data_IF_894363429962
#
_entry.id   IF_894363429962
#
_cell.length_a   1.000
_cell.length_b   1.000
_cell.length_c   1.000
_cell.angle_alpha   90.00
_cell.angle_beta   90.00
_cell.angle_gamma   90.00
#
_symmetry.space_group_name_H-M   'P 1'
#
loop_
_entity.id
_entity.type
_entity.pdbx_description
1 polymer ?
#
# COMPACT_ATOMS: atom_id res chain seq x y z
N UNK A 1 -7.02 5.13 -7.97
CA UNK A 1 -5.23 4.43 -8.16
C UNK A 1 -4.93 5.29 -7.12
N UNK A 2 -3.74 4.26 -6.82
CA UNK A 2 -2.61 5.05 -5.87
C UNK A 2 -2.23 6.08 -6.09
N UNK A 3 -1.22 6.45 -7.32
CA UNK A 3 -1.11 7.52 -7.97
C UNK A 3 -1.83 8.66 -7.92
N UNK A 4 -3.09 8.54 -7.87
CA UNK A 4 -3.89 9.76 -7.65
C UNK A 4 -4.26 10.06 -6.63
N UNK A 5 -3.80 9.70 -5.42
CA UNK A 5 -3.56 10.33 -4.01
C UNK A 5 -3.55 11.71 -4.14
N UNK A 6 -3.99 12.17 -2.93
CA UNK A 6 -3.36 13.95 -2.84
C UNK A 6 -2.61 14.06 -2.34
N UNK A 7 -1.45 13.30 -1.43
CA UNK A 7 -0.59 13.11 -0.84
C UNK A 7 0.74 12.64 -1.82
N UNK A 8 0.16 11.75 -2.83
CA UNK A 8 1.43 11.37 -3.74
C UNK A 8 2.78 11.80 -4.06
N UNK A 9 2.34 13.42 -4.15
CA UNK A 9 3.87 13.93 -4.39
C UNK A 9 4.89 14.09 -3.09
N UNK A 10 4.81 13.46 -2.18
CA UNK A 10 5.29 13.12 -1.06
C UNK A 10 6.35 12.09 -1.32
N UNK A 11 5.68 11.10 -2.21
CA UNK A 11 6.22 9.60 -2.49
C UNK A 11 6.80 9.52 -4.17
N UNK A 12 6.05 10.56 -4.89
CA UNK A 12 6.34 10.38 -6.29
C UNK A 12 6.19 11.63 -7.04
N UNK A 13 7.17 11.66 -8.32
CA UNK A 13 7.37 13.03 -8.90
C UNK A 13 6.74 12.07 -9.86
N UNK A 14 5.95 13.03 -10.83
CA UNK A 14 5.16 12.55 -12.18
C UNK A 14 6.10 13.78 -13.36
N UNK A 15 6.19 12.73 -14.59
CA UNK A 15 7.49 13.32 -15.15
C UNK A 15 6.44 14.03 -16.79
N UNK A 16 5.63 14.91 -16.78
CA UNK A 16 4.44 15.71 -17.64
C UNK A 16 5.05 15.33 -18.66
N UNK A 17 6.87 15.89 -19.21
CA UNK A 17 7.23 15.90 -20.58
C UNK A 17 6.99 14.81 -21.32
N UNK A 18 6.75 13.64 -20.42
CA UNK A 18 7.19 11.98 -21.28
C UNK A 18 5.60 11.62 -21.13
N UNK A 19 4.41 12.52 -20.82
CA UNK A 19 3.16 11.60 -20.64
C UNK A 19 2.68 12.16 -21.95
N UNK A 20 1.92 10.69 -22.30
CA UNK A 20 0.96 10.51 -23.67
C UNK A 20 -0.56 11.81 -23.37
N UNK A 21 -1.05 11.51 -21.80
CA UNK A 21 -2.09 11.78 -21.75
C UNK A 21 -1.73 11.99 -19.99
N UNK A 22 -2.06 13.06 -19.39
CA UNK A 22 -1.88 13.60 -18.23
C UNK A 22 -3.07 13.57 -17.42
N UNK A 23 -3.91 13.10 -17.97
CA UNK A 23 -5.63 12.93 -17.33
C UNK A 23 -5.49 11.60 -16.58
N UNK A 24 -4.71 10.89 -16.74
CA UNK A 24 -4.55 9.54 -16.04
C UNK A 24 -3.42 9.32 -14.66
N UNK A 25 -3.23 11.06 -14.47
CA UNK A 25 -2.38 11.16 -13.19
C UNK A 25 -2.90 12.73 -12.60
N UNK A 26 -4.36 12.99 -12.60
CA UNK A 26 -4.97 13.95 -12.49
C UNK A 26 -5.43 13.41 -10.45
N UNK A 27 -4.94 14.50 -9.35
CA UNK A 27 -4.98 14.01 -8.23
C UNK A 27 -6.70 14.00 -8.31
N UNK A 28 -7.40 12.72 -7.18
CA UNK A 28 -8.58 12.55 -6.82
C UNK A 28 -8.56 12.63 -5.31
N UNK A 29 -9.78 13.36 -5.26
CA UNK A 29 -9.99 13.40 -3.66
C UNK A 29 -10.70 11.73 -2.70
N UNK A 30 -9.47 11.74 -2.12
CA UNK A 30 -9.30 9.91 -1.90
C UNK A 30 -9.36 10.20 -0.27
N UNK A 31 -10.03 9.15 0.19
CA UNK A 31 -9.91 8.99 1.88
C UNK A 31 -9.12 7.51 2.16
N UNK A 32 -8.02 7.81 2.96
CA UNK A 32 -6.99 6.70 3.57
C UNK A 32 -7.13 6.41 4.43
N UNK A 33 -8.02 6.58 5.24
CA UNK A 33 -7.84 5.98 6.53
C UNK A 33 -7.33 5.93 7.30
N UNK A 34 -6.30 6.83 7.58
CA UNK A 34 -5.15 6.89 7.97
C UNK A 34 -4.06 5.91 7.22
N UNK A 35 -3.96 5.19 6.38
CA UNK A 35 -3.08 3.86 5.88
C UNK A 35 -2.19 4.99 4.97
N UNK A 36 -0.88 4.66 5.31
CA UNK A 36 0.51 5.45 4.78
C UNK A 36 -0.13 5.17 2.71
N UNK A 37 1.07 5.97 2.25
CA UNK A 37 1.42 5.82 0.36
C UNK A 37 1.69 4.55 0.37
N UNK A 38 1.51 3.71 -0.71
CA UNK A 38 2.12 2.48 -0.83
C UNK A 38 2.33 2.59 -2.31
N UNK A 39 3.70 2.84 -2.45
CA UNK A 39 4.47 2.38 -3.55
C UNK A 39 4.44 0.68 -4.55
N UNK A 40 4.20 0.08 -3.41
CA UNK A 40 3.86 -1.21 -3.73
C UNK A 40 2.71 -1.92 -3.97
N UNK A 41 1.57 -0.75 -3.86
CA UNK A 41 0.19 -1.06 -4.07
C UNK A 41 -0.20 -1.82 -5.15
N UNK A 42 -1.35 -3.11 -5.50
CA UNK A 42 -1.66 -3.53 -6.47
C UNK A 42 -2.15 -2.18 -7.49
N UNK A 43 -2.94 -1.12 -6.82
CA UNK A 43 -3.38 -0.14 -7.14
C UNK A 43 -2.62 0.48 -7.84
N UNK A 44 -1.15 0.60 -7.73
CA UNK A 44 -0.14 1.72 -8.34
C UNK A 44 0.37 1.30 -9.89
N UNK A 45 0.60 2.27 -10.87
CA UNK A 45 0.73 2.25 -11.81
C UNK A 45 2.37 1.94 -11.62
N UNK A 46 2.84 1.50 -13.33
CA UNK A 46 4.41 1.41 -12.96
C UNK A 46 5.25 2.72 -13.77
N UNK A 47 6.26 2.37 -13.61
CA UNK A 47 7.26 3.67 -13.57
C UNK A 47 6.93 4.30 -15.25
N UNK A 48 6.80 3.75 -16.19
CA UNK A 48 6.33 4.01 -17.75
C UNK A 48 5.22 4.03 -18.00
N UNK A 49 4.35 4.20 -17.24
CA UNK A 49 2.62 4.00 -17.59
C UNK A 49 2.62 5.35 -18.27
N UNK A 50 1.76 5.30 -19.67
CA UNK A 50 1.30 6.12 -20.26
C UNK A 50 2.39 7.12 -21.07
N UNK A 51 3.58 6.63 -21.22
CA UNK A 51 4.61 7.04 -21.89
C UNK A 51 4.24 7.64 -23.08
N UNK A 52 4.96 8.35 -23.76
CA UNK A 52 5.12 8.93 -25.04
C UNK A 52 6.09 8.87 -26.20
N UNK A 53 7.27 8.45 -25.38
CA UNK A 53 8.67 8.48 -25.89
C UNK A 53 9.28 7.58 -25.22
N UNK A 54 8.98 6.11 -23.94
CA UNK A 54 9.28 5.39 -23.96
C UNK A 54 10.59 6.04 -22.78
N UNK A 55 10.26 6.98 -22.27
CA UNK A 55 10.93 7.47 -20.97
C UNK A 55 10.24 7.03 -19.78
N UNK A 56 10.67 6.97 -18.51
CA UNK A 56 10.11 6.98 -17.18
C UNK A 56 9.03 7.95 -17.29
N UNK A 57 8.18 8.15 -16.82
CA UNK A 57 6.65 8.91 -16.49
C UNK A 57 6.43 9.20 -15.33
N UNK A 58 7.02 8.44 -14.56
CA UNK A 58 6.94 8.26 -12.82
C UNK A 58 8.17 8.15 -11.86
N UNK A 59 8.52 8.44 -11.26
CA UNK A 59 9.46 8.11 -10.33
C UNK A 59 9.35 8.09 -8.95
N UNK A 60 9.85 7.48 -8.24
CA UNK A 60 9.29 7.54 -7.02
C UNK A 60 10.65 8.35 -5.87
N UNK A 61 10.34 9.07 -4.87
CA UNK A 61 10.84 9.68 -4.31
C UNK A 61 12.43 9.32 -3.72
N UNK A 62 12.33 8.02 -2.63
CA UNK A 62 12.65 7.14 -2.62
C UNK A 62 13.26 6.19 -3.37
N UNK A 63 14.63 5.98 -4.34
CA UNK A 63 15.07 5.47 -5.34
C UNK A 63 14.74 3.97 -4.82
N UNK A 64 15.13 3.45 -3.90
CA UNK A 64 14.96 2.22 -3.74
C UNK A 64 13.98 1.73 -3.61
N UNK A 65 12.41 2.46 -3.76
CA UNK A 65 11.23 2.05 -4.18
C UNK A 65 11.01 1.72 -5.61
N UNK A 66 11.88 2.04 -6.73
CA UNK A 66 11.68 2.73 -7.49
C UNK A 66 10.86 1.19 -8.71
N UNK A 67 11.23 -0.02 -7.93
CA UNK A 67 11.02 -1.39 -8.98
C UNK A 67 10.07 -1.86 -7.82
N UNK A 68 9.23 -1.68 -7.03
CA UNK A 68 8.32 -1.42 -6.47
C UNK A 68 6.86 -1.22 -6.96
N UNK A 69 6.81 -0.25 -8.10
CA UNK A 69 6.03 0.54 -8.64
C UNK A 69 5.21 -0.12 -10.14
N UNK A 70 4.09 -0.73 -9.77
CA UNK A 70 3.28 -1.73 -10.59
C UNK A 70 3.66 -2.41 -10.89
N UNK A 71 4.09 -3.26 -9.26
CA UNK A 71 3.91 -4.68 -9.05
C UNK A 71 2.69 -5.46 -9.41
N UNK A 72 2.68 -6.77 -9.90
CA UNK A 72 1.13 -7.54 -10.23
C UNK A 72 1.31 -8.77 -9.55
N UNK A 73 2.04 -9.27 -8.44
CA UNK A 73 2.12 -10.52 -7.51
C UNK A 73 0.81 -10.52 -6.80
N UNK A 74 0.24 -9.90 -6.47
CA UNK A 74 -0.82 -9.46 -5.77
C UNK A 74 -1.10 -8.35 -5.01
N UNK A 75 -2.47 -8.17 -4.12
CA UNK A 75 -2.20 -7.03 -3.40
C UNK A 75 -1.71 -6.80 -2.03
N UNK A 76 -1.00 -5.68 -1.65
CA UNK A 76 -0.32 -5.54 -0.48
C UNK A 76 -0.83 -5.47 0.64
N UNK A 77 -0.07 -5.55 1.91
CA UNK A 77 -0.81 -5.45 3.10
C UNK A 77 -1.24 -4.21 3.54
N UNK A 78 -1.13 -3.14 2.69
CA UNK A 78 -2.25 -2.05 2.99
C UNK A 78 -3.40 -1.70 2.30
N UNK A 79 -3.06 -2.42 0.97
CA UNK A 79 -4.65 -2.83 0.15
C UNK A 79 -5.11 -3.18 0.79
N UNK A 80 -4.81 -4.27 1.67
CA UNK A 80 -5.54 -5.05 2.45
C UNK A 80 -6.43 -4.47 3.66
N UNK A 81 -5.39 -3.89 4.25
CA UNK A 81 -5.74 -3.20 5.33
C UNK A 81 -6.99 -1.86 4.60
N UNK A 82 -6.62 -1.10 4.60
CA UNK A 82 -8.04 -0.32 3.45
C UNK A 82 -9.08 -0.72 3.22
N UNK A 83 -9.04 -1.97 2.89
CA UNK A 83 -10.28 -2.49 2.45
C UNK A 83 -10.96 -3.32 3.57
N UNK A 84 -10.01 -3.91 4.84
CA UNK A 84 -10.93 -4.07 5.97
C UNK A 84 -11.61 -2.36 7.02
N UNK A 85 -10.44 -1.68 6.92
CA UNK A 85 -10.89 -0.54 7.74
C UNK A 85 -12.42 0.16 6.76
N UNK A 86 -12.09 0.09 5.47
CA UNK A 86 -13.70 0.62 5.17
C UNK A 86 -14.94 -0.46 4.89
N UNK A 87 -14.70 -1.21 5.06
CA UNK A 87 -15.86 -2.60 4.75
C UNK A 87 -16.27 -3.54 6.36
N UNK A 88 -14.91 -3.85 6.80
CA UNK A 88 -15.32 -5.36 7.76
C UNK A 88 -14.87 -4.43 9.11
N UNK A 89 -15.00 -3.23 9.73
CA UNK A 89 -15.08 -2.73 11.21
C UNK A 89 -16.33 -3.31 12.26
N UNK A 90 -17.29 -3.51 11.27
CA UNK A 90 -18.49 -4.49 12.26
C UNK A 90 -18.22 -5.92 11.92
N UNK A 91 -17.72 -6.58 11.36
CA UNK A 91 -17.52 -8.01 11.58
C UNK A 91 -17.25 -8.36 13.41
N UNK A 92 -16.03 -7.79 13.43
CA UNK A 92 -15.36 -7.77 14.86
C UNK A 92 -16.42 -6.98 15.82
N UNK A 93 -17.39 -7.61 16.73
CA UNK A 93 -18.17 -6.73 17.95
C UNK A 93 -17.40 -6.53 19.47
N UNK A 94 -16.23 -6.83 19.26
CA UNK A 94 -15.40 -6.61 20.13
C UNK A 94 -13.94 -6.09 19.85
N UNK A 95 -13.19 -5.03 20.32
CA UNK A 95 -11.61 -4.49 20.07
C UNK A 95 -11.11 -5.29 20.71
N UNK A 96 -9.90 -5.74 20.31
CA UNK A 96 -8.68 -6.29 20.98
C UNK A 96 -8.56 -5.85 22.22
N UNK A 97 -8.31 -6.59 23.34
CA UNK A 97 -7.45 -5.89 24.80
C UNK A 97 -6.66 -5.60 24.56
N UNK A 98 -5.74 -5.79 23.35
CA UNK A 98 -4.31 -4.64 23.21
C UNK A 98 -3.98 -4.00 21.57
N UNK A 99 -4.00 -3.38 21.18
CA UNK A 99 -3.97 -2.83 19.81
C UNK A 99 -2.35 -3.29 18.94
N UNK A 100 -2.96 -3.49 17.89
CA UNK A 100 -2.20 -4.22 17.16
C UNK A 100 -0.87 -3.38 16.99
N UNK A 101 0.65 -4.10 16.92
CA UNK A 101 1.61 -3.09 16.72
C UNK A 101 2.10 -3.43 15.94
N UNK A 102 3.44 -2.35 15.36
CA UNK A 102 4.00 -2.53 13.85
C UNK A 102 3.21 -2.21 12.68
N UNK A 103 1.86 -1.44 12.73
CA UNK A 103 0.60 -1.25 11.53
C UNK A 103 0.24 -2.21 11.57
N UNK A 104 -0.21 -3.41 11.93
CA UNK A 104 -0.94 -4.47 12.12
C UNK A 104 -2.51 -4.20 12.45
N UNK A 105 -3.45 -5.14 11.79
CA UNK A 105 -5.00 -4.50 12.18
C UNK A 105 -5.52 -6.04 12.50
N UNK A 106 -6.96 -5.94 13.13
CA UNK A 106 -7.49 -6.88 14.08
C UNK A 106 -7.84 -7.76 12.86
N UNK A 107 -7.27 -8.89 12.70
CA UNK A 107 -8.01 -9.92 10.99
C UNK A 107 -9.74 -10.01 11.55
N UNK A 108 -10.59 -9.55 10.35
CA UNK A 108 -12.07 -9.84 11.07
C UNK A 108 -12.23 -11.14 10.42
N UNK A 109 -11.83 -12.22 10.15
CA UNK A 109 -11.87 -13.57 9.86
C UNK A 109 -11.32 -14.48 11.59
N UNK A 110 -10.86 -13.64 12.68
CA UNK A 110 -10.09 -13.98 13.58
C UNK A 110 -10.01 -13.07 14.74
N UNK A 111 -10.94 -12.07 15.05
CA UNK A 111 -11.34 -11.04 16.15
C UNK A 111 -10.59 -11.59 17.49
N UNK A 112 -9.96 -12.72 17.32
CA UNK A 112 -8.54 -12.61 18.67
C UNK A 112 -7.33 -11.98 18.71
N UNK A 113 -6.61 -11.89 17.02
CA UNK A 113 -5.80 -11.60 16.80
C UNK A 113 -5.67 -10.57 16.09
N UNK A 114 -4.54 -9.92 15.35
CA UNK A 114 -4.05 -9.05 14.34
C UNK A 114 -3.39 -9.73 12.91
N UNK A 115 -4.01 -9.26 12.12
CA UNK A 115 -3.09 -9.41 10.53
C UNK A 115 -1.91 -8.74 10.62
N UNK A 116 -0.61 -8.81 10.60
CA UNK A 116 0.75 -8.42 10.69
C UNK A 116 1.04 -8.10 9.38
N UNK A 117 1.77 -6.96 9.37
CA UNK A 117 2.95 -6.67 8.20
C UNK A 117 3.56 -7.24 7.99
N UNK A 118 4.15 -8.11 6.55
CA UNK A 118 5.88 -8.69 6.26
C UNK A 118 6.73 -8.50 7.40
N UNK A 119 7.54 -9.66 7.76
CA UNK A 119 8.56 -9.20 9.28
C UNK A 119 8.00 -9.40 10.46
N UNK A 120 6.71 -9.05 10.50
CA UNK A 120 6.34 -9.30 11.67
C UNK A 120 5.06 -10.22 12.41
N UNK A 121 5.11 -11.11 13.10
CA UNK A 121 4.33 -12.26 13.55
C UNK A 121 3.96 -11.92 15.22
N UNK A 122 3.18 -12.74 15.71
CA UNK A 122 2.57 -13.01 17.04
C UNK A 122 0.88 -12.81 17.15
N UNK A 123 0.27 -12.51 18.13
CA UNK A 123 -0.94 -12.51 18.26
C UNK A 123 -1.35 -10.80 18.21
N UNK A 124 -0.49 -9.92 18.33
CA UNK A 124 -0.35 -8.45 18.09
C UNK A 124 0.48 -8.03 17.49
N UNK A 125 1.47 -8.38 16.66
CA UNK A 125 2.41 -8.42 15.78
C UNK A 125 3.64 -7.92 16.90
N UNK A 126 3.44 -8.27 17.89
CA UNK A 126 4.94 -8.20 19.00
C UNK A 126 5.98 -8.60 18.69
N UNK A 127 5.99 -9.56 17.60
CA UNK A 127 7.52 -10.36 17.33
C UNK A 127 7.33 -10.34 16.21
N UNK A 128 9.23 -10.23 15.96
CA UNK A 128 9.87 -10.70 14.54
C UNK A 128 9.21 -12.33 13.72
N UNK A 129 8.61 -12.04 12.38
CA UNK A 129 8.45 -13.22 11.96
C UNK A 129 9.93 -13.84 11.47
N UNK A 130 9.91 -14.93 11.97
CA UNK A 130 10.92 -16.22 11.30
C UNK A 130 11.28 -15.92 10.65
N UNK A 131 12.83 -15.75 10.13
CA UNK A 131 13.42 -15.96 8.89
C UNK A 131 13.02 -16.86 8.20
N UNK A 132 12.16 -17.17 7.17
CA UNK A 132 12.58 -17.82 6.15
C UNK A 132 13.57 -18.07 5.48
N UNK A 133 14.18 -18.40 5.63
CA UNK A 133 15.76 -19.28 5.48
C UNK A 133 15.27 -19.69 3.92
N UNK A 134 15.73 -18.82 3.05
CA UNK A 134 15.21 -19.91 1.94
C UNK A 134 15.87 -20.70 1.18
N UNK A 135 15.86 -21.57 1.02
CA UNK A 135 16.46 -23.58 0.27
C UNK A 135 16.22 -23.11 -1.23
#
# INVERSE_FOLDING_TARGET
>A
HEQQRADRDQHIRVRNGNLRNSGQFVKEKTVSLGVPYDVGSVMHYNSYAFTRNFKITMETLDPLEQNSLGQRTGMSFLDAKIINLAYCGGVCRDDLRRPCLHGGYQDPNDCSRCRCPDGFSGTFCEALAPSNGER
#
